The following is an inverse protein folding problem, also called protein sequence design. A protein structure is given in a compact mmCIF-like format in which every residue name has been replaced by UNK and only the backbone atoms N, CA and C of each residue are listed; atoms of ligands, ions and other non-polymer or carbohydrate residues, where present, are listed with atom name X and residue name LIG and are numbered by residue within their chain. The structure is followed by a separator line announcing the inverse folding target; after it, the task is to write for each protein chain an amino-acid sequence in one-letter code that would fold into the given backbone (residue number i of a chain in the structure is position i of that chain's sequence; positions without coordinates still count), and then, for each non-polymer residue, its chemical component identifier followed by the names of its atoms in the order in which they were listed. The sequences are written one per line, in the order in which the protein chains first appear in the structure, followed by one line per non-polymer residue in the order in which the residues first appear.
data_IF_224657842039
#
_entry.id   IF_224657842039
#
_cell.length_a   1.000
_cell.length_b   1.000
_cell.length_c   1.000
_cell.angle_alpha   90.00
_cell.angle_beta   90.00
_cell.angle_gamma   90.00
#
_symmetry.space_group_name_H-M   'P 1'
#
loop_
_entity.id
_entity.type
_entity.pdbx_description
1 polymer ?
#
# COMPACT_ATOMS: atom_id res chain seq x y z
N UNK A 1 -24.32 -33.75 13.21
CA UNK A 1 -24.62 -32.73 13.02
C UNK A 1 -22.77 -31.98 13.59
N UNK A 2 -21.55 -32.38 13.23
CA UNK A 2 -19.94 -32.49 13.00
C UNK A 2 -19.42 -31.53 12.68
N UNK A 3 -19.69 -29.99 13.21
CA UNK A 3 -19.04 -29.00 11.93
C UNK A 3 -17.85 -28.18 13.66
N UNK A 4 -16.47 -29.28 13.89
CA UNK A 4 -15.36 -28.35 14.31
C UNK A 4 -14.94 -27.62 13.62
N UNK A 5 -15.35 -26.14 13.34
CA UNK A 5 -15.26 -25.20 13.40
C UNK A 5 -13.23 -24.52 14.35
N UNK A 6 -12.61 -24.83 13.84
CA UNK A 6 -11.76 -23.97 14.99
C UNK A 6 -12.16 -22.58 15.58
N UNK A 7 -12.20 -22.40 16.89
CA UNK A 7 -12.88 -21.35 17.06
C UNK A 7 -12.00 -19.99 17.29
N UNK A 8 -10.76 -20.17 16.60
CA UNK A 8 -9.53 -19.52 16.28
C UNK A 8 -8.11 -19.82 16.34
N UNK A 9 -7.10 -19.90 16.24
CA UNK A 9 -5.75 -20.17 16.62
C UNK A 9 -5.05 -18.78 17.17
N UNK A 10 -4.05 -19.43 18.16
CA UNK A 10 -2.88 -18.32 18.61
C UNK A 10 -1.77 -17.97 18.08
N UNK A 11 -1.60 -16.82 17.43
CA UNK A 11 -0.63 -16.62 16.72
C UNK A 11 -0.20 -15.34 17.32
N UNK A 12 1.38 -14.89 17.11
CA UNK A 12 2.15 -13.84 17.76
C UNK A 12 2.29 -13.05 16.76
N UNK A 13 2.12 -12.10 16.26
CA UNK A 13 1.47 -11.51 14.93
C UNK A 13 2.30 -9.78 15.36
N UNK A 14 2.34 -8.98 14.39
CA UNK A 14 3.05 -7.71 14.22
C UNK A 14 1.23 -6.72 14.27
N UNK A 15 1.16 -6.02 14.85
CA UNK A 15 0.03 -5.53 14.65
C UNK A 15 0.21 -3.90 14.19
N UNK A 16 -0.41 -3.34 13.29
CA UNK A 16 -0.13 -1.84 13.13
C UNK A 16 -1.19 -1.14 13.07
N UNK A 17 -1.00 -0.26 13.58
CA UNK A 17 -2.29 0.55 13.89
C UNK A 17 -1.70 2.37 12.87
N UNK A 18 -2.18 3.13 12.19
CA UNK A 18 -2.38 4.37 11.46
C UNK A 18 -3.33 5.24 11.53
N UNK A 19 -2.52 6.62 11.71
CA UNK A 19 -4.06 7.38 12.05
C UNK A 19 -3.22 8.77 10.89
N UNK A 20 -4.39 9.21 10.55
CA UNK A 20 -4.23 10.97 10.06
C UNK A 20 -4.02 11.93 10.67
N UNK A 21 -2.95 12.39 11.25
CA UNK A 21 -2.93 13.58 11.87
C UNK A 21 -4.06 15.10 11.38
N UNK A 22 -4.52 15.33 11.86
CA UNK A 22 -5.74 16.98 12.16
C UNK A 22 -6.50 16.68 11.08
N UNK A 23 -7.02 15.13 10.74
CA UNK A 23 -7.74 14.99 9.47
C UNK A 23 -9.05 15.68 9.33
N UNK A 24 -9.49 16.00 10.53
CA UNK A 24 -11.14 16.23 11.22
C UNK A 24 -10.97 17.67 10.64
N UNK A 25 -9.81 18.49 11.17
CA UNK A 25 -9.88 19.64 10.79
C UNK A 25 -9.47 19.89 9.17
N UNK A 26 -8.77 19.46 8.32
CA UNK A 26 -8.41 19.25 7.42
C UNK A 26 -9.74 18.95 6.37
N UNK A 27 -10.49 18.36 6.86
CA UNK A 27 -11.64 17.46 5.92
C UNK A 27 -12.72 18.23 6.05
N UNK A 28 -13.54 19.19 6.84
CA UNK A 28 -14.02 20.35 6.99
C UNK A 28 -13.99 21.66 5.96
N UNK A 29 -12.66 21.55 6.11
CA UNK A 29 -12.40 22.83 4.86
C UNK A 29 -12.57 22.01 3.12
N UNK A 30 -12.51 21.06 3.17
CA UNK A 30 -12.95 20.73 1.67
C UNK A 30 -14.27 20.16 1.51
N UNK A 31 -14.72 19.75 0.17
CA UNK A 31 -15.88 19.06 -0.07
C UNK A 31 -15.65 17.64 0.34
N UNK A 32 -17.15 17.27 0.70
CA UNK A 32 -16.87 15.51 1.25
C UNK A 32 -16.45 14.77 -0.16
N UNK A 33 -16.63 15.13 -1.55
CA UNK A 33 -15.99 14.73 -2.47
C UNK A 33 -14.97 14.37 -2.74
N UNK A 34 -13.83 15.88 -2.08
CA UNK A 34 -12.50 15.51 -2.25
C UNK A 34 -11.68 14.91 -1.20
N UNK A 35 -12.52 14.86 0.16
CA UNK A 35 -12.56 13.99 1.47
C UNK A 35 -12.33 12.84 0.97
N UNK A 36 -13.22 12.05 0.65
CA UNK A 36 -13.43 10.25 0.03
C UNK A 36 -12.29 10.38 -0.80
N UNK A 37 -12.16 11.32 -2.22
CA UNK A 37 -10.61 11.41 -3.00
C UNK A 37 -9.44 10.99 -2.99
N UNK A 38 -9.33 12.23 -1.13
CA UNK A 38 -7.95 11.97 -0.85
C UNK A 38 -7.86 10.45 0.07
N UNK A 39 -8.71 10.85 0.67
CA UNK A 39 -8.90 9.26 1.70
C UNK A 39 -8.44 8.28 0.68
N UNK A 40 -9.04 7.93 -0.32
CA UNK A 40 -9.07 6.58 -1.14
C UNK A 40 -7.59 6.64 -1.93
N UNK A 41 -7.11 7.86 -2.42
CA UNK A 41 -5.69 8.19 -2.59
C UNK A 41 -4.55 7.99 -1.86
N UNK A 42 -4.82 7.80 -0.60
CA UNK A 42 -4.02 8.17 1.13
C UNK A 42 -4.01 6.15 1.02
N UNK A 43 -4.75 5.77 1.29
CA UNK A 43 -5.35 4.46 1.70
C UNK A 43 -4.73 3.50 0.25
N UNK A 44 -4.72 3.74 -1.09
CA UNK A 44 -4.30 3.07 -2.23
C UNK A 44 -2.67 2.89 -1.66
N UNK A 45 -2.22 4.42 -1.61
CA UNK A 45 -0.91 4.16 -1.02
C UNK A 45 -0.37 3.30 0.38
N UNK A 46 -0.81 3.54 1.24
CA UNK A 46 -0.75 2.81 2.49
C UNK A 46 -0.59 1.08 2.04
N UNK A 47 -2.19 1.14 1.45
CA UNK A 47 -2.31 -0.56 1.22
C UNK A 47 -0.75 -1.23 0.52
N UNK A 48 -0.31 -0.56 -0.79
CA UNK A 48 0.54 -0.74 -1.30
C UNK A 48 1.55 -1.06 -0.64
N UNK A 49 1.72 -0.14 0.23
CA UNK A 49 3.13 -0.61 1.19
C UNK A 49 3.22 -1.28 1.56
N UNK A 50 1.98 -1.77 3.02
CA UNK A 50 1.19 -2.97 3.60
C UNK A 50 2.12 -4.37 3.22
N UNK A 51 1.12 -4.16 1.73
CA UNK A 51 1.14 -5.53 1.44
C UNK A 51 2.30 -6.29 0.56
N UNK A 52 3.35 -4.80 0.13
CA UNK A 52 4.70 -5.18 -0.30
C UNK A 52 5.82 -6.04 0.69
N UNK A 53 5.26 -5.55 1.85
CA UNK A 53 5.79 -6.03 2.90
C UNK A 53 5.33 -7.59 3.72
N UNK A 54 4.36 -8.46 2.87
CA UNK A 54 2.96 -9.15 3.77
C UNK A 54 2.48 -8.86 4.55
N UNK A 55 2.34 -7.63 4.85
CA UNK A 55 1.11 -7.24 5.83
C UNK A 55 -0.68 -7.32 4.63
N UNK A 56 -1.38 -7.72 5.75
CA UNK A 56 -2.61 -7.63 5.44
C UNK A 56 -3.68 -6.71 5.93
N UNK A 57 -4.04 -5.90 5.68
CA UNK A 57 -5.54 -4.75 6.10
C UNK A 57 -6.52 -5.67 6.53
N UNK A 58 -6.48 -5.47 7.47
CA UNK A 58 -7.68 -5.73 8.76
C UNK A 58 -8.52 -4.96 8.82
N UNK A 59 -8.98 -3.94 9.18
CA UNK A 59 -9.93 -2.99 9.24
C UNK A 59 -9.40 -1.69 8.89
N UNK A 60 -10.72 -0.27 7.68
CA UNK A 60 -10.53 1.27 8.30
C UNK A 60 -11.29 1.58 9.20
N UNK A 61 -10.69 2.26 10.09
CA UNK A 61 -10.93 2.76 11.10
C UNK A 61 -11.24 4.62 10.83
N UNK A 62 -12.11 4.86 10.04
CA UNK A 62 -12.29 6.72 9.62
C UNK A 62 -11.10 6.57 8.57
N UNK A 63 -10.36 8.05 9.35
CA UNK A 63 -8.90 8.22 8.05
C UNK A 63 -7.88 6.87 8.58
N UNK A 64 -7.85 6.03 9.63
CA UNK A 64 -7.09 5.28 10.37
C UNK A 64 -6.96 3.78 9.21
N UNK A 65 -6.18 3.17 9.77
CA UNK A 65 -6.26 1.66 9.23
C UNK A 65 -5.58 0.49 10.48
N UNK A 66 -5.96 -0.48 10.30
CA UNK A 66 -5.40 -1.57 11.40
C UNK A 66 -4.93 -2.74 10.14
N UNK A 67 -3.47 -2.96 10.44
CA UNK A 67 -2.68 -3.99 9.55
C UNK A 67 -2.14 -4.87 10.40
N UNK A 68 -2.15 -6.21 9.63
CA UNK A 68 -1.75 -7.39 10.18
C UNK A 68 -0.82 -8.10 9.63
N UNK A 69 0.25 -8.63 10.33
CA UNK A 69 1.92 -8.94 9.97
C UNK A 69 2.04 -10.40 10.78
N UNK A 70 2.20 -11.40 9.60
CA UNK A 70 2.82 -12.83 10.72
C UNK A 70 1.25 -13.96 9.76
N UNK A 71 0.22 -13.57 9.24
CA UNK A 71 -1.43 -14.65 9.37
C UNK A 71 -0.75 -15.38 8.77
N UNK A 72 0.50 -15.62 7.62
CA UNK A 72 0.40 -16.61 6.49
C UNK A 72 1.54 -17.09 7.10
N UNK A 73 2.22 -16.83 8.55
CA UNK A 73 3.81 -17.40 9.10
C UNK A 73 4.99 -16.59 8.13
N UNK A 74 5.00 -15.60 7.35
CA UNK A 74 5.53 -14.74 7.02
C UNK A 74 7.15 -14.56 8.02
N UNK A 75 8.13 -14.55 8.01
CA UNK A 75 9.46 -14.28 8.32
C UNK A 75 9.49 -12.91 8.69
N UNK A 76 10.02 -12.52 10.02
CA UNK A 76 10.39 -11.18 10.71
C UNK A 76 9.05 -10.37 11.00
N UNK A 77 8.03 -11.04 10.84
CA UNK A 77 6.70 -9.83 10.63
C UNK A 77 7.00 -8.67 12.15
N UNK A 78 7.56 -8.52 12.32
CA UNK A 78 7.64 -7.34 13.28
C UNK A 78 8.88 -6.22 12.60
N UNK A 79 9.58 -6.94 11.85
CA UNK A 79 10.60 -6.19 11.37
C UNK A 79 9.98 -5.55 9.99
N UNK A 80 9.00 -6.28 9.30
CA UNK A 80 8.09 -6.16 8.34
C UNK A 80 7.19 -5.21 8.70
N UNK A 81 6.44 -5.24 9.80
CA UNK A 81 5.86 -4.07 10.34
C UNK A 81 6.28 -2.84 10.29
N UNK A 82 7.88 -2.59 11.26
CA UNK A 82 8.25 -1.36 11.01
C UNK A 82 9.04 -1.04 9.60
N UNK A 83 9.40 -1.95 9.16
CA UNK A 83 9.89 -1.19 7.75
C UNK A 83 8.52 -0.62 6.95
N UNK A 84 7.53 -1.07 6.75
CA UNK A 84 6.51 -0.77 6.38
C UNK A 84 6.07 0.87 6.96
N UNK A 85 6.16 0.19 8.25
CA UNK A 85 6.04 1.89 9.08
C UNK A 85 6.56 2.96 8.60
N UNK A 86 7.94 2.84 8.16
CA UNK A 86 8.42 3.52 7.84
C UNK A 86 8.53 4.13 6.28
N UNK A 87 8.26 3.42 5.38
CA UNK A 87 8.05 3.45 4.08
C UNK A 87 6.51 4.30 4.13
N UNK A 88 5.29 3.87 4.86
CA UNK A 88 4.48 4.39 4.76
C UNK A 88 4.53 5.96 5.18
N UNK A 89 5.46 6.02 6.03
CA UNK A 89 5.84 7.62 6.06
C UNK A 89 6.68 8.58 4.83
N UNK A 90 7.27 7.88 4.06
CA UNK A 90 7.82 8.45 3.53
C UNK A 90 7.00 8.55 2.27
N UNK A 91 5.91 7.48 2.27
CA UNK A 91 4.92 7.69 0.97
C UNK A 91 4.04 9.17 1.57
N UNK A 92 3.72 9.15 2.68
CA UNK A 92 3.07 10.57 3.15
C UNK A 92 3.71 11.80 2.65
N UNK A 93 5.06 11.82 2.69
CA UNK A 93 5.97 12.83 2.30
C UNK A 93 5.68 13.18 1.24
N UNK A 94 5.72 12.26 0.18
CA UNK A 94 5.53 12.31 -1.54
C UNK A 94 4.47 12.71 -1.83
N UNK A 95 3.42 12.57 -0.42
CA UNK A 95 2.23 13.04 -0.96
C UNK A 95 1.58 14.45 -0.64
N UNK A 96 2.57 15.19 0.57
CA UNK A 96 2.32 16.66 0.83
C UNK A 96 2.28 17.54 -0.25
N UNK A 97 3.44 17.30 -1.06
CA UNK A 97 3.13 18.48 -2.32
C UNK A 97 2.28 18.97 -2.96
N UNK A 98 1.21 17.33 -3.40
CA UNK A 98 0.16 17.47 -4.33
C UNK A 98 -1.11 18.46 -3.15
N UNK A 99 -0.89 17.68 -1.70
CA UNK A 99 -1.79 17.79 -1.16
C UNK A 99 -1.92 19.43 -1.04
N UNK A 100 -0.79 20.45 -0.38
CA UNK A 100 -0.32 21.80 -0.34
C UNK A 100 -0.86 22.24 -1.62
N UNK A 101 -0.76 21.71 -2.92
CA UNK A 101 -0.93 22.69 -4.12
C UNK A 101 -2.35 22.35 -4.55
N UNK A 102 -3.01 21.58 -4.09
CA UNK A 102 -4.75 21.18 -4.51
C UNK A 102 -5.44 21.88 -3.77
N UNK A 103 -4.86 22.05 -2.07
CA UNK A 103 -5.89 21.81 -0.87
C UNK A 103 -5.49 23.07 0.33
N UNK A 104 -4.11 23.70 -0.35
CA UNK A 104 -3.40 24.77 0.66
C UNK A 104 -3.12 24.11 1.57
N UNK A 105 -3.30 23.20 1.98
CA UNK A 105 -2.95 22.41 3.33
C UNK A 105 -2.47 21.18 3.18
N UNK A 106 -1.81 20.66 3.78
CA UNK A 106 -0.86 18.64 4.04
C UNK A 106 -1.15 18.64 5.45
N UNK A 107 -1.56 17.03 5.49
CA UNK A 107 -1.27 16.33 6.72
C UNK A 107 -0.45 15.67 7.16
N UNK A 108 0.19 14.63 7.95
CA UNK A 108 1.08 13.98 8.43
C UNK A 108 0.31 12.67 8.78
N UNK A 109 1.03 11.36 9.23
CA UNK A 109 0.35 10.57 9.64
C UNK A 109 1.60 9.88 11.16
N UNK A 110 0.74 9.26 12.06
CA UNK A 110 1.07 8.54 13.16
C UNK A 110 0.74 7.17 12.49
N UNK A 111 2.08 6.39 13.09
CA UNK A 111 2.02 4.71 13.00
C UNK A 111 2.74 4.42 14.36
N UNK A 112 1.84 3.26 15.03
CA UNK A 112 2.36 2.19 15.98
C UNK A 112 2.29 1.02 15.68
N UNK A 113 3.35 0.09 16.10
CA UNK A 113 3.37 -1.09 15.89
C UNK A 113 3.98 -1.95 17.35
N UNK A 114 2.89 -2.79 16.96
CA UNK A 114 3.22 -3.58 18.47
C UNK A 114 3.62 -5.14 17.78
N UNK A 115 4.46 -6.05 18.61
CA UNK A 115 4.24 -7.64 18.77
C UNK A 115 3.78 -8.43 19.63
N UNK A 116 3.17 -8.84 19.31
CA UNK A 116 2.12 -9.72 20.61
C UNK A 116 1.15 -10.56 20.02
N UNK A 117 0.77 -11.21 21.29
CA UNK A 117 0.08 -12.75 20.91
C UNK A 117 -1.28 -12.55 20.90
N UNK A 118 -2.23 -12.95 19.61
CA UNK A 118 -3.66 -12.69 19.48
C UNK A 118 -4.16 -13.72 18.88
N UNK A 119 -5.70 -14.13 19.20
CA UNK A 119 -6.03 -15.06 18.55
C UNK A 119 -6.57 -14.15 17.31
N UNK A 120 -6.16 -15.51 16.01
CA UNK A 120 -6.73 -14.53 14.77
C UNK A 120 -8.10 -15.91 14.72
N UNK A 121 -8.92 -15.46 14.07
CA UNK A 121 -10.21 -16.48 13.82
C UNK A 121 -11.25 -15.71 13.01
N UNK A 122 -12.14 -16.92 12.44
CA UNK A 122 -13.56 -15.44 11.63
C UNK A 122 -14.39 -15.21 12.71
N UNK A 123 -14.63 -13.80 12.73
CA UNK A 123 -15.67 -13.10 13.90
C UNK A 123 -16.42 -12.46 12.56
N UNK A 124 -18.07 -12.68 13.22
CA UNK A 124 -18.85 -12.10 12.29
C UNK A 124 -20.08 -12.91 12.21
N UNK A 125 -21.07 -12.76 11.33
CA UNK A 125 -22.31 -13.88 11.26
C UNK A 125 -22.58 -13.67 9.55
N UNK A 126 -22.37 -15.38 8.93
CA UNK A 126 -23.04 -15.69 7.47
C UNK A 126 -22.11 -14.78 6.77
N UNK A 127 -22.52 -14.03 6.10
CA UNK A 127 -21.71 -13.56 4.61
C UNK A 127 -20.52 -12.44 5.34
N UNK A 128 -21.02 -11.49 6.58
CA UNK A 128 -19.98 -10.79 6.98
C UNK A 128 -19.49 -11.24 8.12
N UNK A 129 -18.77 -12.71 7.83
CA UNK A 129 -17.64 -13.07 8.78
C UNK A 129 -16.44 -12.62 7.77
N UNK A 130 -15.50 -12.37 8.84
CA UNK A 130 -14.25 -11.78 8.24
C UNK A 130 -12.81 -12.42 9.31
N UNK A 131 -11.87 -12.73 8.43
CA UNK A 131 -10.98 -13.75 9.31
C UNK A 131 -10.48 -12.48 10.18
N UNK A 132 -10.07 -12.09 11.59
CA UNK A 132 -8.89 -10.93 11.60
C UNK A 132 -8.61 -11.55 13.63
N UNK A 133 -7.79 -10.67 14.23
CA UNK A 133 -7.34 -10.80 15.37
C UNK A 133 -8.13 -9.92 16.23
N UNK A 134 -7.83 -10.43 17.09
CA UNK A 134 -8.99 -10.13 18.81
C UNK A 134 -7.69 -10.69 20.20
N UNK A 135 -7.42 -9.73 20.72
CA UNK A 135 -6.44 -9.65 22.28
C UNK A 135 -6.03 -8.77 22.52
N UNK A 136 -5.81 -8.36 24.19
CA UNK A 136 -5.22 -7.16 24.07
C UNK A 136 -3.66 -6.50 23.42
N UNK A 137 -3.45 -7.03 22.88
CA UNK A 137 -2.21 -6.69 21.90
C UNK A 137 -2.71 -5.71 20.43
N UNK A 138 -4.22 -6.02 20.38
CA UNK A 138 -4.64 -5.18 19.68
C UNK A 138 -5.10 -4.38 20.14
N UNK A 139 -5.29 -3.97 20.75
CA UNK A 139 -6.00 -2.70 22.10
C UNK A 139 -4.62 -2.26 22.33
N UNK A 140 -3.45 -2.92 22.17
CA UNK A 140 -2.14 -1.99 22.90
C UNK A 140 -1.61 -1.24 21.77
N UNK A 141 -1.89 -1.75 20.84
CA UNK A 141 -0.95 -1.08 19.34
C UNK A 141 -1.71 -0.12 19.28
N UNK A 142 -3.12 0.18 18.78
CA UNK A 142 -3.97 1.34 19.39
C UNK A 142 -3.17 2.07 20.22
N UNK A 143 -3.05 1.95 20.55
CA UNK A 143 -2.59 3.05 22.48
C UNK A 143 -0.87 3.19 21.83
N UNK A 144 -0.07 2.77 21.38
CA UNK A 144 1.39 2.77 20.77
C UNK A 144 0.88 3.93 20.16
N UNK A 145 0.31 4.00 19.07
CA UNK A 145 -0.63 4.54 17.62
C UNK A 145 -0.91 6.19 18.26
N UNK A 146 -2.31 6.23 19.12
CA UNK A 146 -2.40 7.19 19.67
C UNK A 146 -1.24 8.50 20.37
N UNK A 147 -0.38 7.57 21.16
CA UNK A 147 0.72 8.12 21.84
C UNK A 147 1.62 8.91 21.05
N UNK A 148 2.26 8.93 19.31
CA UNK A 148 2.18 9.69 18.60
C UNK A 148 1.64 11.08 18.95
N UNK A 149 0.97 11.35 19.37
CA UNK A 149 0.69 12.62 19.54
C UNK A 149 0.92 13.33 20.47
N UNK A 150 1.00 12.60 21.66
CA UNK A 150 1.92 13.18 23.00
C UNK A 150 3.61 13.60 22.46
N UNK A 151 3.70 12.94 21.97
CA UNK A 151 5.29 12.91 21.47
C UNK A 151 6.05 13.30 20.04
N UNK A 152 4.71 13.66 19.41
CA UNK A 152 5.54 14.29 17.87
C UNK A 152 5.81 13.95 17.51
N UNK A 153 6.00 12.18 17.31
CA UNK A 153 6.82 11.30 16.81
C UNK A 153 5.83 10.51 15.44
N UNK A 154 6.78 10.09 14.41
CA UNK A 154 5.62 9.75 13.40
C UNK A 154 5.52 8.13 13.36
N UNK A 155 6.80 7.41 14.23
CA UNK A 155 6.30 6.13 14.20
C UNK A 155 7.03 5.46 15.68
N UNK A 156 5.81 4.77 16.32
CA UNK A 156 6.49 4.28 17.76
C UNK A 156 5.99 3.23 17.87
N UNK A 157 7.28 2.09 18.20
CA UNK A 157 7.03 0.98 18.35
C UNK A 157 7.02 0.61 19.89
N UNK A 158 6.47 -0.39 19.88
CA UNK A 158 6.09 -1.59 21.53
C UNK A 158 8.08 -1.94 21.87
N UNK A 159 7.98 -1.99 23.30
CA UNK A 159 8.99 -2.76 23.96
C UNK A 159 9.39 -3.87 23.44
N UNK A 160 8.04 -4.87 23.48
CA UNK A 160 8.30 -5.87 22.89
C UNK A 160 8.62 -6.34 21.12
N UNK A 161 8.49 -5.23 20.60
CA UNK A 161 8.15 -5.31 18.97
C UNK A 161 9.98 -4.83 18.97
N UNK A 162 10.40 -3.44 19.53
CA UNK A 162 11.64 -3.44 19.88
C UNK A 162 12.65 -4.18 20.18
N UNK A 163 12.30 -5.34 20.99
CA UNK A 163 13.41 -6.54 21.38
C UNK A 163 13.45 -7.25 20.11
N UNK A 164 12.47 -7.52 19.72
CA UNK A 164 12.23 -8.25 18.39
C UNK A 164 13.17 -7.75 17.48
N UNK A 165 13.22 -6.20 16.81
CA UNK A 165 14.52 -6.03 16.00
C UNK A 165 14.86 -5.12 16.51
N UNK A 166 15.29 -4.91 17.24
CA UNK A 166 17.12 -3.87 18.00
C UNK A 166 17.99 -3.90 17.05
N UNK A 167 18.50 -5.32 16.86
CA UNK A 167 19.46 -5.15 15.87
C UNK A 167 19.39 -4.87 14.35
N UNK A 168 18.03 -4.55 13.77
CA UNK A 168 17.55 -4.38 12.21
C UNK A 168 17.22 -2.58 12.45
N UNK A 169 16.86 -1.66 13.35
CA UNK A 169 16.46 -0.83 13.59
C UNK A 169 17.24 0.29 14.37
N UNK A 170 16.93 1.58 13.73
CA UNK A 170 17.97 3.06 14.14
C UNK A 170 16.48 3.39 15.18
N UNK A 171 16.96 3.46 16.33
CA UNK A 171 16.32 4.34 17.67
C UNK A 171 16.96 5.62 17.49
N UNK A 172 15.88 6.38 17.33
CA UNK A 172 15.69 8.15 17.34
C UNK A 172 16.00 8.38 18.81
N UNK A 173 14.77 8.43 19.20
CA UNK A 173 14.20 8.68 20.64
C UNK A 173 13.86 7.37 21.82
N UNK A 174 13.60 7.27 22.74
CA UNK A 174 12.80 6.59 23.15
C UNK A 174 11.77 7.25 24.56
N UNK A 175 10.44 7.09 25.09
CA UNK A 175 9.76 7.68 25.79
C UNK A 175 9.44 6.14 26.92
N UNK A 176 9.52 6.53 28.28
CA UNK A 176 8.54 6.10 29.42
C UNK A 176 7.27 6.73 29.88
N UNK A 177 6.44 5.81 29.36
CA UNK A 177 4.77 6.80 29.75
C UNK A 177 3.90 6.19 30.29
N UNK A 178 2.76 6.40 30.58
CA UNK A 178 1.47 5.52 30.98
C UNK A 178 0.47 5.68 29.93
N UNK A 179 0.11 4.72 29.01
CA UNK A 179 -0.76 4.29 27.88
C UNK A 179 -2.51 4.29 29.12
N UNK A 180 -3.38 4.43 28.66
CA UNK A 180 -4.49 4.74 28.72
C UNK A 180 -5.06 3.46 28.90
N UNK A 181 -5.56 2.85 30.37
CA UNK A 181 -5.40 1.32 30.07
C UNK A 181 -4.89 0.55 30.88
N UNK A 182 -3.35 0.65 30.83
CA UNK A 182 -2.39 0.22 31.09
C UNK A 182 -1.58 0.63 32.75
N UNK A 183 -1.87 -0.87 33.60
CA UNK A 183 -1.20 -0.47 34.94
C UNK A 183 -0.10 0.37 35.28
N UNK A 184 0.76 -0.34 34.60
CA UNK A 184 2.32 -0.53 34.20
C UNK A 184 2.74 0.68 33.77
N UNK A 185 4.46 1.38 33.84
CA UNK A 185 4.89 2.46 32.69
C UNK A 185 5.53 1.22 31.61
N UNK A 186 4.95 1.70 30.37
CA UNK A 186 5.99 1.41 29.23
C UNK A 186 7.30 2.22 28.49
N UNK A 187 7.30 1.50 28.10
CA UNK A 187 8.75 2.11 26.72
C UNK A 187 8.24 1.84 25.52
N UNK A 188 8.70 3.22 25.17
CA UNK A 188 8.08 3.14 23.54
C UNK A 188 9.36 3.81 22.87
N UNK A 189 9.19 3.31 21.63
CA UNK A 189 10.81 4.04 20.87
C UNK A 189 10.10 4.48 19.79
N UNK A 190 10.92 5.23 19.34
CA UNK A 190 10.54 6.07 18.41
C UNK A 190 11.68 5.92 17.12
N UNK A 191 11.22 5.23 16.02
CA UNK A 191 11.82 4.63 14.76
C UNK A 191 12.27 5.77 14.26
N UNK A 192 14.02 6.05 13.59
CA UNK A 192 14.31 7.01 12.99
C UNK A 192 14.68 5.99 11.22
N UNK A 193 15.07 4.84 11.20
CA UNK A 193 14.99 4.17 10.09
C UNK A 193 15.64 2.69 10.18
N UNK A 194 15.37 2.01 9.49
CA UNK A 194 15.72 0.24 9.05
C UNK A 194 17.26 0.33 8.59
N UNK A 195 18.52 -0.25 9.44
CA UNK A 195 19.23 -0.93 9.01
C UNK A 195 19.29 -1.68 8.00
N UNK A 196 20.01 -1.59 6.81
CA UNK A 196 20.29 -2.32 5.25
C UNK A 196 20.84 -3.10 5.77
N UNK A 197 20.85 -3.91 6.74
CA UNK A 197 21.81 -5.18 7.16
C UNK A 197 20.92 -6.63 6.72
N UNK A 198 20.18 -6.44 6.10
CA UNK A 198 18.97 -7.33 6.11
C UNK A 198 19.19 -7.80 4.60
N UNK A 199 19.98 -8.10 3.18
CA UNK A 199 19.87 -8.39 2.05
C UNK A 199 18.41 -9.56 2.38
N UNK A 200 17.60 -9.27 1.94
CA UNK A 200 16.56 -10.43 1.15
C UNK A 200 16.90 -10.79 0.21
N UNK A 201 17.35 -11.68 0.60
CA UNK A 201 17.77 -12.67 -1.38
C UNK A 201 16.47 -13.34 -1.12
N UNK A 202 15.54 -12.20 -2.12
CA UNK A 202 14.10 -13.26 -2.46
C UNK A 202 14.45 -13.82 -3.39
N UNK A 203 14.00 -15.21 -3.25
CA UNK A 203 13.92 -16.34 -4.30
C UNK A 203 13.42 -16.03 -5.06
N UNK A 204 12.19 -14.94 -5.88
CA UNK A 204 11.82 -14.83 -6.70
C UNK A 204 12.07 -13.75 -7.74
N UNK A 205 13.28 -13.27 -7.49
CA UNK A 205 14.84 -12.19 -7.90
C UNK A 205 15.61 -13.23 -8.74
N UNK A 206 16.00 -12.50 -9.92
CA UNK A 206 17.52 -13.13 -10.43
C UNK A 206 17.57 -11.74 -11.47
N UNK A 207 19.38 -11.76 -11.36
CA UNK A 207 19.64 -10.49 -12.00
C UNK A 207 20.49 -11.39 -13.59
N UNK A 208 19.85 -10.61 -14.45
CA UNK A 208 20.27 -11.29 -15.83
C UNK A 208 20.44 -9.95 -16.77
N UNK A 209 21.20 -9.43 -17.86
CA UNK A 209 21.47 -8.88 -18.84
C UNK A 209 21.66 -7.39 -18.09
N UNK A 210 21.90 -6.66 -16.83
CA UNK A 210 21.35 -5.41 -16.42
C UNK A 210 20.02 -5.65 -15.72
N UNK A 211 19.55 -5.86 -15.77
CA UNK A 211 17.77 -5.86 -15.04
C UNK A 211 17.79 -6.91 -13.91
N UNK A 212 17.25 -6.60 -13.09
CA UNK A 212 16.58 -7.73 -11.73
C UNK A 212 15.33 -7.80 -12.61
N UNK A 213 14.96 -9.40 -12.93
CA UNK A 213 14.03 -10.31 -13.12
C UNK A 213 13.17 -10.58 -11.81
N UNK A 214 12.19 -9.98 -11.69
CA UNK A 214 10.79 -10.64 -10.97
C UNK A 214 9.77 -11.76 -10.89
N UNK A 215 9.70 -12.45 -10.18
CA UNK A 215 8.68 -13.27 -11.00
C UNK A 215 7.54 -12.90 -10.01
N UNK A 216 6.40 -13.00 -11.36
CA UNK A 216 4.94 -12.42 -10.85
C UNK A 216 4.08 -13.58 -10.75
N UNK A 217 3.68 -14.65 -11.33
CA UNK A 217 2.54 -15.93 -11.72
C UNK A 217 3.25 -16.78 -12.86
N UNK A 218 2.33 -18.16 -12.65
CA UNK A 218 2.13 -19.14 -14.14
C UNK A 218 1.52 -18.60 -14.95
N UNK A 219 1.73 -19.09 -16.07
CA UNK A 219 1.13 -18.49 -17.64
C UNK A 219 -0.49 -18.67 -17.23
N UNK A 220 -0.31 -19.83 -16.70
CA UNK A 220 -2.09 -20.48 -16.47
C UNK A 220 -2.88 -19.51 -15.33
N UNK A 221 -2.36 -19.14 -14.36
CA UNK A 221 -2.95 -18.07 -13.38
C UNK A 221 -3.37 -16.81 -14.54
N UNK A 222 -3.21 -16.76 -15.73
CA UNK A 222 -3.61 -15.71 -16.64
C UNK A 222 -5.12 -15.81 -16.95
N UNK A 223 -5.08 -17.05 -17.35
CA UNK A 223 -6.72 -17.80 -17.83
C UNK A 223 -7.64 -16.62 -16.63
N UNK A 224 -7.71 -17.20 -15.11
CA UNK A 224 -8.52 -16.60 -14.35
C UNK A 224 -8.57 -15.60 -13.61
N UNK A 225 -7.21 -14.77 -13.80
CA UNK A 225 -6.85 -13.12 -13.64
C UNK A 225 -6.13 -13.14 -14.82
N UNK A 226 -6.76 -12.21 -15.83
CA UNK A 226 -6.00 -11.75 -16.89
C UNK A 226 -5.21 -10.00 -17.22
N UNK A 227 -5.08 -9.73 -15.98
CA UNK A 227 -4.32 -9.04 -14.91
C UNK A 227 -4.15 -9.15 -13.86
N UNK A 228 -3.01 -8.81 -13.61
CA UNK A 228 -2.54 -9.21 -12.33
C UNK A 228 -1.42 -7.99 -12.03
N UNK A 229 -1.19 -7.56 -10.50
CA UNK A 229 -0.17 -6.61 -10.16
C UNK A 229 0.79 -7.41 -9.77
N UNK A 230 2.11 -6.86 -10.04
CA UNK A 230 3.15 -7.48 -8.71
C UNK A 230 3.97 -5.64 -8.08
N UNK A 231 3.59 -6.19 -7.28
CA UNK A 231 4.43 -4.70 -6.28
C UNK A 231 5.84 -4.75 -6.12
N UNK A 232 6.32 -3.68 -6.18
CA UNK A 232 7.47 -3.47 -6.04
C UNK A 232 8.18 -2.15 -5.77
N UNK A 233 9.01 -2.41 -4.15
CA UNK A 233 9.06 -1.22 -3.80
C UNK A 233 7.64 -0.75 -3.25
N UNK A 234 7.94 0.63 -3.61
CA UNK A 234 6.47 1.76 -3.74
C UNK A 234 5.78 1.17 -5.35
N UNK A 235 5.84 0.91 -6.32
CA UNK A 235 5.08 0.38 -7.43
C UNK A 235 4.64 -0.58 -7.54
N UNK A 236 3.20 -0.54 -8.05
CA UNK A 236 2.70 -1.15 -8.68
C UNK A 236 2.88 -1.76 -10.18
N UNK A 237 2.94 -2.69 -10.51
CA UNK A 237 3.29 -3.03 -11.97
C UNK A 237 2.37 -3.85 -12.44
N UNK A 238 1.57 -3.48 -13.56
CA UNK A 238 0.37 -4.21 -14.12
C UNK A 238 0.99 -5.08 -14.97
N UNK A 239 0.55 -6.57 -15.06
CA UNK A 239 1.25 -7.36 -16.06
C UNK A 239 -0.36 -7.55 -16.30
N UNK A 240 -0.80 -7.74 -17.88
CA UNK A 240 -1.65 -8.29 -18.50
C UNK A 240 -0.95 -8.97 -19.79
N UNK A 241 -2.19 -10.59 -20.02
CA UNK A 241 -1.93 -11.04 -21.54
C UNK A 241 -2.73 -9.91 -22.17
N UNK A 242 -1.49 -9.98 -23.77
CA UNK A 242 -1.86 -9.20 -24.92
C UNK A 242 -1.57 -10.49 -25.93
N UNK A 243 -2.72 -10.70 -26.73
CA UNK A 243 -2.36 -11.86 -27.47
C UNK A 243 -1.72 -13.31 -26.60
N UNK A 244 -0.80 -13.93 -27.16
CA UNK A 244 0.31 -14.62 -27.04
C UNK A 244 1.55 -14.23 -26.46
N UNK A 245 1.33 -12.98 -25.91
CA UNK A 245 2.32 -12.27 -25.23
C UNK A 245 1.95 -11.39 -23.72
N UNK A 246 2.91 -11.24 -23.11
CA UNK A 246 2.40 -10.32 -21.63
C UNK A 246 3.06 -8.97 -21.73
N UNK A 247 2.47 -8.09 -21.32
CA UNK A 247 2.61 -6.84 -21.26
C UNK A 247 2.57 -6.15 -20.00
N UNK A 248 3.64 -5.56 -19.45
CA UNK A 248 3.63 -4.97 -18.35
C UNK A 248 4.34 -3.52 -18.41
N UNK A 249 3.44 -2.98 -17.53
CA UNK A 249 3.46 -1.19 -16.91
C UNK A 249 3.12 -0.71 -15.89
N UNK A 250 3.91 0.86 -15.67
CA UNK A 250 3.50 1.07 -14.45
C UNK A 250 1.32 1.04 -14.21
N UNK A 251 0.91 0.73 -13.37
CA UNK A 251 -0.52 0.67 -12.95
C UNK A 251 -0.94 1.61 -12.56
N UNK A 252 0.05 3.04 -12.78
CA UNK A 252 -1.00 3.82 -12.77
C UNK A 252 -1.06 5.27 -14.02
N UNK A 253 -1.99 5.47 -14.16
CA UNK A 253 -2.12 6.51 -15.36
C UNK A 253 -1.38 7.26 -15.28
N UNK A 254 -0.44 8.25 -16.15
CA UNK A 254 0.18 9.38 -15.80
C UNK A 254 -0.79 10.27 -16.03
N UNK A 255 -1.88 10.15 -16.32
CA UNK A 255 -2.69 11.09 -16.41
C UNK A 255 -3.26 11.65 -15.00
N UNK A 256 -3.48 10.76 -14.02
CA UNK A 256 -4.40 11.12 -12.51
C UNK A 256 -3.80 10.34 -11.77
N UNK A 257 -3.15 9.71 -11.76
CA UNK A 257 -2.14 8.43 -10.89
C UNK A 257 -3.17 7.60 -10.33
N UNK A 258 -4.11 6.81 -11.27
CA UNK A 258 -5.07 6.13 -11.15
C UNK A 258 -4.51 4.84 -11.51
N UNK A 259 -4.88 3.86 -10.64
CA UNK A 259 -5.11 2.17 -11.66
C UNK A 259 -5.41 1.74 -12.54
N UNK A 260 -4.63 1.32 -13.33
CA UNK A 260 -4.99 0.96 -14.71
C UNK A 260 -5.21 -0.68 -14.66
N UNK A 261 -5.08 -1.36 -14.01
CA UNK A 261 -5.70 -2.70 -13.01
C UNK A 261 -7.82 -2.41 -14.01
N UNK A 262 -8.12 -3.58 -14.83
CA UNK A 262 -9.20 -3.39 -14.86
C UNK A 262 -10.00 -2.50 -16.20
N UNK A 263 -9.00 -1.63 -16.51
CA UNK A 263 -8.84 -0.76 -18.03
C UNK A 263 -8.95 -1.91 -18.89
N UNK A 264 -9.74 -1.67 -20.01
CA UNK A 264 -9.60 -2.53 -21.35
C UNK A 264 -8.68 -2.56 -22.35
N UNK A 265 -7.88 -3.55 -22.48
CA UNK A 265 -6.73 -3.90 -23.75
C UNK A 265 -7.57 -4.58 -24.62
N UNK A 266 -7.03 -3.48 -25.71
CA UNK A 266 -7.38 -4.02 -27.23
C UNK A 266 -6.09 -4.66 -27.83
N UNK A 267 -6.09 -6.07 -28.23
CA UNK A 267 -4.86 -6.76 -28.72
C UNK A 267 -4.82 -6.35 -30.13
N UNK A 268 -6.10 -5.75 -30.88
CA UNK A 268 -5.68 -5.34 -32.06
C UNK A 268 -5.26 -4.31 -32.39
N UNK A 269 -4.92 -3.46 -31.45
CA UNK A 269 -4.53 -2.14 -31.67
C UNK A 269 -3.00 -2.08 -30.78
N UNK A 270 -2.99 -3.29 -30.10
CA UNK A 270 -2.18 -3.03 -29.03
C UNK A 270 -1.82 -1.79 -28.17
N UNK A 271 -3.13 -1.25 -27.34
CA UNK A 271 -3.69 -0.45 -26.64
C UNK A 271 -4.20 -0.65 -25.56
N UNK A 272 -3.92 0.34 -24.31
CA UNK A 272 -4.90 0.27 -22.87
C UNK A 272 -5.59 1.53 -23.23
N UNK A 273 -6.96 1.35 -22.30
CA UNK A 273 -7.73 2.55 -22.62
C UNK A 273 -7.84 2.40 -21.05
N UNK A 274 -7.37 3.69 -20.42
CA UNK A 274 -7.96 4.04 -18.82
C UNK A 274 -9.12 4.08 -18.63
N UNK A 275 -9.82 3.24 -17.93
CA UNK A 275 -11.36 3.43 -17.29
C UNK A 275 -11.69 4.70 -16.44
N UNK A 276 -10.91 5.56 -16.47
CA UNK A 276 -11.30 6.69 -15.55
C UNK A 276 -11.42 7.66 -16.45
N UNK A 277 -10.06 8.11 -17.29
CA UNK A 277 -10.47 9.42 -17.94
C UNK A 277 -10.65 9.33 -19.92
N UNK A 278 -10.30 7.62 -20.14
CA UNK A 278 -10.72 7.10 -21.31
C UNK A 278 -9.32 7.83 -22.03
N UNK A 279 -8.43 7.79 -21.16
CA UNK A 279 -7.22 7.70 -22.30
C UNK A 279 -6.12 6.56 -22.71
N UNK A 280 -5.92 6.97 -23.51
CA UNK A 280 -5.31 5.47 -24.63
C UNK A 280 -3.70 5.59 -24.41
N UNK A 281 -3.34 4.29 -24.57
CA UNK A 281 -1.53 4.19 -24.17
C UNK A 281 -1.34 2.96 -25.08
N UNK A 282 -0.29 3.11 -25.61
CA UNK A 282 0.32 2.14 -26.92
C UNK A 282 1.02 0.93 -25.57
N UNK A 283 0.64 -0.23 -25.34
CA UNK A 283 1.31 -1.66 -24.59
C UNK A 283 2.32 -1.73 -24.88
N UNK A 284 2.93 -1.42 -26.39
CA UNK A 284 4.38 -1.74 -27.04
C UNK A 284 5.39 -1.07 -26.77
N UNK A 285 4.90 0.44 -26.89
CA UNK A 285 5.91 1.72 -26.74
C UNK A 285 5.71 2.63 -25.51
N UNK A 286 4.49 2.28 -24.49
CA UNK A 286 3.99 3.80 -23.76
C UNK A 286 3.38 5.18 -24.19
N UNK A 287 3.76 4.87 -25.56
CA UNK A 287 3.19 6.32 -26.31
C UNK A 287 1.84 6.38 -26.00
N UNK A 288 1.04 7.88 -26.15
CA UNK A 288 0.19 8.10 -25.43
C UNK A 288 -0.56 8.14 -27.33
N UNK A 289 -1.90 7.36 -27.52
CA UNK A 289 -2.58 7.29 -28.34
C UNK A 289 -3.19 8.73 -28.49
N UNK A 290 -4.04 8.86 -26.99
CA UNK A 290 -4.93 9.78 -26.87
C UNK A 290 -5.20 10.02 -25.59
N UNK A 291 -5.03 11.48 -24.72
CA UNK A 291 -4.97 12.24 -23.70
C UNK A 291 -5.75 11.82 -23.12
N UNK A 292 -6.86 12.44 -23.23
CA UNK A 292 -8.04 12.76 -22.34
C UNK A 292 -9.47 12.76 -23.29
N UNK A 293 -10.62 12.16 -22.67
CA UNK A 293 -11.64 12.34 -23.62
C UNK A 293 -12.08 13.10 -23.06
N UNK A 294 -12.15 14.76 -24.37
CA UNK A 294 -12.87 16.19 -24.25
C UNK A 294 -14.66 15.57 -23.55
N UNK A 295 -15.23 14.53 -24.00
CA UNK A 295 -16.68 13.80 -23.19
C UNK A 295 -16.35 13.51 -22.16
N UNK A 296 -15.51 13.29 -21.14
CA UNK A 296 -15.42 13.15 -19.83
C UNK A 296 -15.07 14.08 -19.29
N UNK A 297 -13.96 14.97 -19.65
CA UNK A 297 -13.94 16.40 -19.07
C UNK A 297 -14.97 17.15 -18.41
N UNK A 298 -15.80 17.27 -19.94
CA UNK A 298 -16.67 18.46 -20.60
C UNK A 298 -18.12 18.26 -18.91
N UNK A 299 -18.04 16.74 -18.64
CA UNK A 299 -19.32 16.37 -17.53
C UNK A 299 -18.70 17.31 -16.22
N UNK A 300 -17.22 16.76 -16.00
CA UNK A 300 -16.58 16.96 -14.34
C UNK A 300 -15.77 18.42 -14.37
N UNK A 301 -15.85 19.26 -15.59
CA UNK A 301 -15.27 20.94 -15.69
C UNK A 301 -16.61 21.35 -16.01
N UNK A 302 -18.07 21.43 -15.74
CA UNK A 302 -19.46 22.00 -15.37
C UNK A 302 -19.55 22.06 -13.79
N UNK A 303 -18.77 21.06 -13.40
CA UNK A 303 -19.13 20.97 -11.74
C UNK A 303 -17.99 21.30 -10.94
N UNK A 304 -17.28 21.58 -11.49
CA UNK A 304 -15.62 22.32 -10.94
C UNK A 304 -14.52 23.16 -11.37
N UNK A 305 -14.21 23.85 -11.04
CA UNK A 305 -13.13 24.92 -11.83
C UNK A 305 -11.39 23.87 -11.88
N UNK A 306 -11.26 22.85 -10.82
CA UNK A 306 -10.57 22.28 -10.47
C UNK A 306 -10.02 21.16 -11.61
N UNK A 307 -11.17 20.68 -12.01
CA UNK A 307 -11.40 19.88 -13.45
C UNK A 307 -10.62 20.48 -14.61
N UNK A 308 -10.48 21.62 -14.64
CA UNK A 308 -9.88 22.08 -15.83
C UNK A 308 -8.42 22.25 -15.54
N UNK A 309 -7.93 22.36 -14.54
CA UNK A 309 -6.68 22.40 -13.52
C UNK A 309 -5.89 20.83 -14.49
N UNK A 310 -6.54 19.58 -13.84
CA UNK A 310 -6.54 18.56 -14.17
C UNK A 310 -6.17 18.29 -15.97
N UNK A 311 -6.76 18.92 -16.85
CA UNK A 311 -7.01 18.94 -18.15
C UNK A 311 -5.86 19.79 -18.81
N UNK A 312 -5.36 20.16 -18.02
CA UNK A 312 -3.92 21.22 -18.26
C UNK A 312 -2.30 20.29 -17.62
N UNK A 313 -2.44 19.52 -17.40
CA UNK A 313 -1.30 18.61 -17.20
C UNK A 313 -0.66 17.92 -18.40
N UNK A 314 1.00 18.17 -18.51
CA UNK A 314 1.48 17.52 -20.16
C UNK A 314 1.09 16.32 -20.23
N UNK A 315 1.31 15.63 -21.67
CA UNK A 315 0.81 14.31 -22.08
C UNK A 315 2.03 13.47 -21.56
N UNK A 316 1.92 12.60 -20.94
CA UNK A 316 2.87 11.56 -20.22
C UNK A 316 2.91 10.49 -21.08
N UNK A 317 3.93 9.59 -21.63
CA UNK A 317 3.85 8.47 -22.29
C UNK A 317 3.71 7.54 -20.20
N UNK A 318 2.90 6.54 -21.11
CA UNK A 318 3.18 5.41 -19.67
C UNK A 318 4.54 4.56 -19.65
N UNK A 319 4.91 4.05 -18.48
CA UNK A 319 5.98 3.58 -18.35
C UNK A 319 5.94 1.52 -18.60
N UNK A 320 6.68 1.50 -19.51
CA UNK A 320 6.76 0.03 -19.85
C UNK A 320 7.86 -0.91 -19.46
N UNK A 321 7.60 -2.52 -18.70
CA UNK A 321 8.78 -3.02 -18.47
C UNK A 321 8.56 -4.40 -19.45
N UNK A 322 10.08 -4.83 -19.26
CA UNK A 322 10.34 -6.14 -20.34
C UNK A 322 9.52 -7.37 -19.86
N UNK A 323 9.30 -8.08 -20.37
CA UNK A 323 8.52 -9.67 -20.26
C UNK A 323 9.12 -10.82 -20.63
N UNK A 324 9.16 -11.27 -19.59
CA UNK A 324 9.45 -13.15 -20.38
C UNK A 324 9.08 -14.30 -19.46
N UNK A 325 8.78 -14.81 -20.47
CA UNK A 325 8.58 -16.59 -19.83
C UNK A 325 9.47 -17.57 -19.48
N UNK A 326 9.60 -18.32 -18.64
CA UNK A 326 10.58 -19.50 -18.28
C UNK A 326 9.31 -20.19 -17.14
N UNK A 327 9.67 -21.65 -18.04
CA UNK A 327 9.13 -22.66 -17.08
C UNK A 327 7.82 -22.29 -16.67
N UNK A 328 7.22 -21.81 -17.92
CA UNK A 328 5.76 -21.50 -17.51
C UNK A 328 5.19 -20.08 -16.49
N UNK A 329 6.37 -19.52 -16.16
CA UNK A 329 6.43 -18.61 -15.12
C UNK A 329 6.22 -17.16 -15.89
N UNK A 330 5.58 -16.18 -15.71
CA UNK A 330 5.70 -14.82 -16.20
C UNK A 330 6.76 -14.24 -14.52
N UNK A 331 7.80 -13.43 -15.53
CA UNK A 331 8.85 -12.44 -15.51
C UNK A 331 8.51 -10.92 -15.87
N UNK A 332 8.75 -10.02 -15.00
CA UNK A 332 8.98 -8.69 -15.47
C UNK A 332 10.68 -8.17 -14.76
N UNK A 333 11.26 -7.54 -15.86
CA UNK A 333 12.85 -7.24 -15.81
C UNK A 333 12.28 -5.59 -15.55
N UNK A 334 13.17 -5.15 -14.66
CA UNK A 334 13.21 -3.79 -14.38
C UNK A 334 15.08 -3.24 -14.12
N UNK A 335 15.30 -1.97 -14.26
CA UNK A 335 16.40 -1.25 -13.96
C UNK A 335 16.83 -1.29 -12.67
N UNK A 336 17.73 -1.83 -12.25
CA UNK A 336 18.08 -2.01 -10.45
C UNK A 336 17.68 -0.71 -9.87
N UNK A 337 18.04 0.59 -10.19
CA UNK A 337 17.63 1.55 -10.35
C UNK A 337 16.01 1.47 -9.47
N UNK A 338 15.33 0.84 -9.77
CA UNK A 338 13.75 1.05 -9.85
C UNK A 338 12.93 0.52 -8.50
#
# INVERSE_FOLDING_TARGET
VSGSGRLGETKKLAILFSDIRGFTSFSEKITPYDTVFILNRYFNRMVTVIESFGGRIDNYLGDGLLALFGINDEADPALAAVQSAIDMCTEMDEMKPYLKTMYGESFDIGVGVHYGDVVVGNIGAGRSSRLTAIGEAVNFASRVESANKDFRSRVLISEATHESVKDSVKVKDFVRTNLKGVEDRVTLYEIEDVSDSVEKVDKNEFFENEMIWRKVNSVSSFIDEPQQILNVKRDKILIAKCNDEFVAMNDQCPHALLSLKGSEINPKENTINCRWHYSVFCTQSGEVKKWIDDGGLKFFAKLDSKAKEIASYEEKNLDLFVTKVIDDTVWVGMDPEY
#
